data_IF_849052428841
#
_entry.id   IF_849052428841
#
_cell.length_a   1.000
_cell.length_b   1.000
_cell.length_c   1.000
_cell.angle_alpha   90.00
_cell.angle_beta   90.00
_cell.angle_gamma   90.00
#
_symmetry.space_group_name_H-M   'P 1'
#
loop_
_entity.id
_entity.type
_entity.pdbx_description
1 polymer ?
#
# COMPACT_ATOMS: atom_id res chain seq x y z
N UNK A 1 13.65 -30.65 -4.11
CA UNK A 1 13.28 -29.51 -4.02
C UNK A 1 11.77 -29.49 -4.78
N UNK A 2 10.54 -29.53 -3.97
CA UNK A 2 9.78 -30.10 -4.75
C UNK A 2 8.76 -28.64 -5.60
N UNK A 3 7.95 -29.01 -5.95
CA UNK A 3 6.90 -27.53 -6.58
C UNK A 3 6.33 -27.15 -5.18
N UNK A 4 6.04 -28.01 -4.13
CA UNK A 4 5.31 -27.61 -3.05
C UNK A 4 6.54 -26.61 -1.90
N UNK A 5 7.37 -26.89 -2.28
CA UNK A 5 8.50 -26.06 -1.37
C UNK A 5 9.16 -24.97 -2.13
N UNK A 6 9.12 -24.65 -3.15
CA UNK A 6 9.14 -23.42 -3.58
C UNK A 6 7.95 -22.72 -3.98
N UNK A 7 6.92 -22.89 -4.11
CA UNK A 7 5.43 -22.38 -3.42
C UNK A 7 5.55 -22.05 -2.40
N UNK A 8 5.63 -22.90 -1.62
CA UNK A 8 5.69 -23.02 0.50
C UNK A 8 4.44 -22.54 0.83
N UNK A 9 4.26 -23.25 1.68
CA UNK A 9 2.99 -23.44 3.03
C UNK A 9 2.62 -22.38 3.82
N UNK A 10 1.88 -21.25 3.70
CA UNK A 10 1.26 -20.25 4.41
C UNK A 10 2.68 -19.05 4.71
N UNK A 11 3.47 -19.99 4.83
CA UNK A 11 4.56 -18.47 5.53
C UNK A 11 6.28 -18.81 5.25
N UNK A 12 6.67 -19.75 4.49
CA UNK A 12 8.19 -20.34 4.15
C UNK A 12 7.70 -20.36 2.78
N UNK A 13 8.44 -19.60 1.78
CA UNK A 13 8.19 -19.71 0.65
C UNK A 13 7.95 -18.31 -0.34
N UNK A 14 8.40 -18.14 -1.58
CA UNK A 14 7.91 -17.18 -2.30
C UNK A 14 6.92 -16.61 -2.07
N UNK A 15 5.19 -17.20 -1.55
CA UNK A 15 4.40 -16.23 -0.88
C UNK A 15 4.55 -15.73 0.56
N UNK A 16 5.52 -16.09 1.30
CA UNK A 16 5.65 -16.05 2.48
C UNK A 16 6.43 -14.42 2.57
N UNK A 17 7.80 -14.52 1.61
CA UNK A 17 8.18 -13.38 1.40
C UNK A 17 7.16 -12.31 0.88
N UNK A 18 6.36 -12.85 -0.17
CA UNK A 18 5.21 -11.24 -0.44
C UNK A 18 4.74 -10.88 0.40
N UNK A 19 4.37 -11.72 0.88
CA UNK A 19 3.47 -11.53 2.36
C UNK A 19 4.32 -10.62 3.60
N UNK A 20 5.35 -11.07 3.71
CA UNK A 20 6.19 -10.50 5.12
C UNK A 20 6.92 -8.97 4.48
N UNK A 21 7.30 -8.99 3.52
CA UNK A 21 8.41 -7.99 2.60
C UNK A 21 7.25 -6.98 2.05
N UNK A 22 7.14 -7.51 1.00
CA UNK A 22 6.83 -6.66 -0.56
C UNK A 22 5.85 -5.82 0.10
N UNK A 23 4.80 -6.21 0.55
CA UNK A 23 3.06 -6.27 0.91
C UNK A 23 3.29 -4.57 1.93
N UNK A 24 4.29 -5.28 3.08
CA UNK A 24 4.79 -3.90 4.17
C UNK A 24 5.76 -2.64 3.53
N UNK A 25 6.25 -3.28 2.78
CA UNK A 25 7.23 -2.19 2.01
C UNK A 25 6.41 -1.22 1.30
N UNK A 26 5.67 -1.82 0.81
CA UNK A 26 4.88 -1.26 -0.72
C UNK A 26 3.76 -0.20 0.43
N UNK A 27 3.08 -0.45 1.62
CA UNK A 27 2.41 0.36 2.20
C UNK A 27 2.91 1.19 3.06
N UNK A 28 4.35 0.90 3.20
CA UNK A 28 5.85 2.08 3.64
C UNK A 28 5.80 3.11 2.58
N UNK A 29 6.36 2.97 1.61
CA UNK A 29 6.10 3.86 0.75
C UNK A 29 4.93 5.00 0.10
N UNK A 30 3.78 3.66 0.05
CA UNK A 30 2.65 4.69 0.11
C UNK A 30 2.66 5.83 0.78
N UNK A 31 2.34 5.49 1.99
CA UNK A 31 2.52 6.24 3.35
C UNK A 31 3.54 7.63 3.45
N UNK A 32 4.74 7.03 2.98
CA UNK A 32 5.85 8.20 2.57
C UNK A 32 5.06 9.44 1.49
N UNK A 33 4.26 8.55 0.47
CA UNK A 33 3.95 9.53 -0.52
C UNK A 33 2.78 10.47 -0.48
N UNK A 34 2.09 9.63 0.46
CA UNK A 34 1.21 10.77 1.25
C UNK A 34 1.64 11.64 2.22
N UNK A 35 2.22 11.08 2.91
CA UNK A 35 3.09 12.40 4.09
C UNK A 35 3.91 13.70 3.13
N UNK A 36 4.38 13.43 2.11
CA UNK A 36 5.10 14.03 1.00
C UNK A 36 4.42 15.11 0.64
N UNK A 37 3.24 14.42 -0.19
CA UNK A 37 1.91 14.91 -0.64
C UNK A 37 1.11 15.90 0.04
N UNK A 38 1.17 15.63 1.43
CA UNK A 38 0.41 16.40 2.64
C UNK A 38 0.91 17.92 2.99
N UNK A 39 2.86 17.44 3.43
CA UNK A 39 3.57 18.06 3.50
C UNK A 39 4.34 19.32 2.54
N UNK A 40 3.99 18.79 0.90
CA UNK A 40 3.96 19.60 0.21
C UNK A 40 2.91 20.63 -0.49
N UNK A 41 1.89 20.11 0.15
CA UNK A 41 0.29 21.32 0.05
C UNK A 41 0.20 22.27 1.21
N UNK A 42 0.45 21.56 2.03
CA UNK A 42 1.26 22.70 3.33
C UNK A 42 2.15 23.80 3.95
N UNK A 43 3.07 22.91 3.48
CA UNK A 43 4.15 23.71 4.25
C UNK A 43 4.89 24.75 2.72
N UNK A 44 4.73 24.07 1.57
CA UNK A 44 5.54 24.94 0.35
C UNK A 44 4.99 25.84 -0.36
N UNK A 45 3.13 25.59 -0.78
CA UNK A 45 3.01 26.12 -1.36
C UNK A 45 1.90 27.06 -0.88
N UNK A 46 2.05 27.38 0.59
CA UNK A 46 0.94 28.45 1.15
C UNK A 46 0.46 29.86 0.60
N UNK A 47 1.52 30.40 -0.36
CA UNK A 47 1.64 31.76 -0.98
C UNK A 47 1.34 31.77 -2.05
N UNK A 48 1.16 30.89 -3.14
CA UNK A 48 1.03 30.71 -4.64
C UNK A 48 -0.12 29.58 -5.40
N UNK A 49 -1.10 30.48 -5.59
CA UNK A 49 -2.70 29.31 -6.34
C UNK A 49 -2.40 28.49 -7.28
N UNK A 50 -1.12 28.53 -7.84
CA UNK A 50 -0.96 27.16 -8.98
C UNK A 50 -0.48 26.09 -8.77
N UNK A 51 0.76 26.66 -7.30
CA UNK A 51 1.16 25.61 -6.61
C UNK A 51 0.42 24.76 -5.48
N UNK A 52 -0.85 25.56 -5.35
CA UNK A 52 -1.85 24.72 -4.74
C UNK A 52 -2.43 23.98 -5.13
N UNK A 53 -2.80 24.04 -6.94
CA UNK A 53 -3.81 23.09 -7.48
C UNK A 53 -2.47 21.82 -7.65
N UNK A 54 -1.39 21.98 -7.93
CA UNK A 54 -0.56 20.75 -8.01
C UNK A 54 -0.30 19.89 -7.05
N UNK A 55 -0.39 21.04 -5.11
CA UNK A 55 -0.24 20.05 -4.22
C UNK A 55 -1.73 19.17 -3.99
N UNK A 56 -2.46 19.53 -4.28
CA UNK A 56 -3.70 19.12 -4.25
C UNK A 56 -4.47 17.77 -5.10
N UNK A 57 -3.82 18.09 -6.41
CA UNK A 57 -3.80 16.68 -7.21
C UNK A 57 -3.02 15.96 -6.41
N UNK A 58 -1.39 16.13 -6.15
CA UNK A 58 -0.51 14.78 -5.50
C UNK A 58 -1.78 14.32 -4.65
N UNK A 59 -2.28 15.14 -3.39
CA UNK A 59 -2.91 14.60 -2.32
C UNK A 59 -3.85 13.75 -2.76
N UNK A 60 -4.65 13.57 -3.72
CA UNK A 60 -5.01 13.04 -4.49
C UNK A 60 -4.84 12.15 -4.67
N UNK A 61 -3.78 11.61 -5.76
CA UNK A 61 -3.01 10.48 -6.07
C UNK A 61 -2.79 9.63 -5.02
N UNK A 62 -2.57 10.37 -3.32
CA UNK A 62 -1.95 9.78 -2.30
C UNK A 62 -2.82 8.81 -2.04
N UNK A 63 -4.06 9.85 -1.75
CA UNK A 63 -5.25 9.35 -1.10
C UNK A 63 -5.80 7.70 -1.80
N UNK A 64 -5.99 8.10 -3.39
CA UNK A 64 -6.53 6.67 -4.08
C UNK A 64 -5.58 5.77 -3.93
N UNK A 65 -3.97 5.92 -3.60
CA UNK A 65 -2.99 5.24 -3.62
C UNK A 65 -3.30 4.22 -2.35
N UNK A 66 -3.66 4.97 -1.24
CA UNK A 66 -4.07 4.68 0.28
C UNK A 66 -5.48 3.45 -0.17
N UNK A 67 -6.58 3.71 -0.67
CA UNK A 67 -7.86 3.75 -0.54
C UNK A 67 -7.95 1.68 -1.47
N UNK A 68 -7.28 2.26 -2.61
CA UNK A 68 -6.84 0.70 -3.38
C UNK A 68 -5.92 0.03 -2.53
N UNK A 69 -4.91 0.03 -1.72
CA UNK A 69 -4.00 -0.71 -0.88
C UNK A 69 -4.99 -1.12 0.00
N UNK A 70 -5.85 -0.25 1.31
CA UNK A 70 -6.74 -0.75 2.21
C UNK A 70 -7.66 -1.57 0.91
N UNK A 71 -8.40 -1.59 0.17
CA UNK A 71 -9.90 -2.62 -0.53
C UNK A 71 -9.23 -3.34 -1.08
N UNK A 72 -7.88 -3.82 -1.71
CA UNK A 72 -7.74 -4.83 -1.93
C UNK A 72 -7.06 -5.80 -0.71
N UNK A 73 -6.45 -5.09 0.04
CA UNK A 73 -5.80 -6.25 1.11
C UNK A 73 -6.93 -6.39 2.19
N UNK A 74 -7.75 -5.64 2.28
CA UNK A 74 -9.33 -5.42 3.18
C UNK A 74 -10.33 -6.73 2.69
N UNK A 75 -10.29 -6.92 1.21
CA UNK A 75 -10.73 -7.76 0.42
C UNK A 75 -10.24 -9.03 0.46
N UNK A 76 -8.57 -9.10 -0.25
CA UNK A 76 -8.21 -10.39 0.35
C UNK A 76 -8.11 -11.22 1.37
N UNK A 77 -8.46 -10.21 2.58
CA UNK A 77 -8.47 -10.41 3.77
C UNK A 77 -9.70 -11.07 4.82
N UNK A 78 -10.75 -10.70 3.91
CA UNK A 78 -12.46 -11.12 4.21
C UNK A 78 -12.42 -12.43 3.24
N UNK A 79 -11.75 -12.62 2.13
CA UNK A 79 -11.81 -14.01 1.37
C UNK A 79 -11.11 -14.77 1.77
N UNK A 80 -10.06 -14.34 2.74
CA UNK A 80 -9.17 -15.83 3.84
C UNK A 80 -9.95 -16.06 4.65
N UNK A 81 -10.92 -15.27 5.62
CA UNK A 81 -11.70 -15.20 6.69
C UNK A 81 -12.68 -15.90 6.38
N UNK A 82 -13.42 -15.63 5.21
CA UNK A 82 -14.47 -16.42 4.44
C UNK A 82 -14.11 -18.02 4.35
N UNK A 83 -12.76 -18.21 3.48
CA UNK A 83 -12.69 -19.63 3.05
C UNK A 83 -12.35 -20.33 4.45
N UNK A 84 -11.67 -20.24 5.65
CA UNK A 84 -11.17 -20.39 6.85
C UNK A 84 -9.79 -20.71 6.75
N UNK A 85 -9.07 -19.64 5.85
CA UNK A 85 -7.45 -19.66 5.70
C UNK A 85 -7.41 -18.12 6.28
N UNK A 86 -6.88 -18.80 7.76
CA UNK A 86 -6.18 -17.44 8.41
C UNK A 86 -4.42 -17.65 8.25
N UNK A 87 -3.94 -16.99 7.93
CA UNK A 87 -2.54 -16.62 7.61
C UNK A 87 -1.59 -17.01 9.13
#
# INVERSE_FOLDING_TARGET
MTFAQFIGNGSTGIIGVINTIVIPVIFALVFLVFIWGVANYLLINGGNEDKRAEGRQFILWGILGMVVLFSVWGFVNLLLSTLGIHP
#
